data_IF_022887404186
#
_entry.id   IF_022887404186
#
_cell.length_a   1.000
_cell.length_b   1.000
_cell.length_c   1.000
_cell.angle_alpha   90.00
_cell.angle_beta   90.00
_cell.angle_gamma   90.00
#
_symmetry.space_group_name_H-M   'P 1'
#
loop_
_entity.id
_entity.type
_entity.pdbx_description
1 polymer ?
#
# COMPACT_ATOMS: atom_id res chain seq x y z
N UNK A 1 -6.17 3.93 16.25
CA UNK A 1 -4.92 4.63 15.99
C UNK A 1 -5.52 6.09 15.38
N UNK A 2 -6.20 6.32 14.42
CA UNK A 2 -6.55 7.77 14.01
C UNK A 2 -7.07 9.03 15.05
N UNK A 3 -7.75 8.06 16.55
CA UNK A 3 -8.71 8.85 17.21
C UNK A 3 -7.69 9.00 18.63
N UNK A 4 -6.49 8.08 18.60
CA UNK A 4 -5.42 8.43 19.57
C UNK A 4 -4.36 9.43 19.20
N UNK A 5 -4.21 9.58 17.52
CA UNK A 5 -3.17 10.58 17.22
C UNK A 5 -3.81 11.69 16.27
N UNK A 6 -3.98 12.84 17.11
CA UNK A 6 -4.92 13.68 16.51
C UNK A 6 -3.84 14.32 15.62
N UNK A 7 -2.78 14.46 14.90
CA UNK A 7 -2.33 14.97 14.04
C UNK A 7 -2.66 14.44 12.95
N UNK A 8 -2.95 15.33 11.77
CA UNK A 8 -2.97 15.34 10.28
C UNK A 8 -2.46 14.22 9.33
N UNK A 9 -1.00 14.11 10.18
CA UNK A 9 -0.17 13.36 9.56
C UNK A 9 -0.32 11.88 9.81
N UNK A 10 0.10 10.84 8.50
CA UNK A 10 -0.12 9.54 8.95
C UNK A 10 1.38 8.49 8.05
N UNK A 11 2.56 8.35 9.27
CA UNK A 11 3.15 7.22 8.31
C UNK A 11 3.04 5.59 8.32
N UNK A 12 2.93 5.64 6.86
CA UNK A 12 2.70 4.14 6.70
C UNK A 12 3.93 3.20 6.30
N UNK A 13 5.28 3.92 6.50
CA UNK A 13 5.93 2.93 5.73
C UNK A 13 6.39 2.80 4.63
N UNK A 14 6.19 1.64 4.05
CA UNK A 14 6.30 1.59 2.60
C UNK A 14 8.17 0.71 2.17
N UNK A 15 8.55 0.91 2.89
CA UNK A 15 10.14 0.62 2.69
C UNK A 15 10.44 -0.89 2.48
N UNK A 16 11.84 -1.13 1.54
CA UNK A 16 12.20 -2.68 1.66
C UNK A 16 11.07 -3.67 1.54
N UNK A 17 10.16 -3.79 0.77
CA UNK A 17 9.41 -4.98 0.13
C UNK A 17 9.83 -5.65 -0.78
N UNK A 18 10.35 -7.16 -0.23
CA UNK A 18 10.66 -7.91 -1.31
C UNK A 18 8.97 -8.66 -1.41
N UNK A 19 9.39 -8.92 -2.69
CA UNK A 19 8.35 -9.97 -3.57
C UNK A 19 8.64 -11.16 -3.63
N UNK A 20 9.41 -11.67 -3.10
CA UNK A 20 9.55 -13.12 -3.11
C UNK A 20 8.31 -14.11 -2.53
N UNK A 21 7.72 -13.80 -1.73
CA UNK A 21 6.72 -14.26 -0.76
C UNK A 21 5.80 -14.32 -1.74
N UNK A 22 5.53 -12.99 -2.46
CA UNK A 22 4.39 -13.15 -3.00
C UNK A 22 4.34 -13.60 -4.60
N UNK A 23 5.13 -13.62 -5.37
CA UNK A 23 5.65 -14.49 -6.30
C UNK A 23 5.41 -15.65 -5.99
N UNK A 24 5.71 -16.87 -4.61
CA UNK A 24 5.53 -17.72 -4.20
C UNK A 24 4.17 -18.46 -4.33
N UNK A 25 3.28 -17.00 -3.96
CA UNK A 25 1.70 -17.26 -3.11
C UNK A 25 0.68 -17.47 -4.09
N UNK A 26 -0.09 -18.59 -4.53
CA UNK A 26 -0.56 -18.78 -5.42
C UNK A 26 -2.27 -17.83 -5.59
N UNK A 27 -2.33 -17.94 -4.54
CA UNK A 27 -3.47 -16.66 -4.13
C UNK A 27 -3.37 -15.58 -4.40
N UNK A 28 -2.10 -15.30 -4.57
CA UNK A 28 -1.51 -13.65 -3.98
C UNK A 28 -1.51 -13.40 -6.15
N UNK A 29 -0.77 -14.43 -6.45
CA UNK A 29 -0.96 -14.17 -8.14
C UNK A 29 -2.09 -14.33 -7.94
N UNK A 30 -3.46 -15.35 -7.88
CA UNK A 30 -4.58 -15.10 -8.89
C UNK A 30 -5.10 -13.56 -8.31
N UNK A 31 -4.81 -13.16 -7.45
CA UNK A 31 -5.40 -11.83 -6.83
C UNK A 31 -4.78 -10.68 -7.92
N UNK A 32 -3.35 -11.04 -8.19
CA UNK A 32 -2.77 -9.93 -9.38
C UNK A 32 -3.56 -10.08 -10.85
N UNK A 33 -3.49 -10.86 -10.85
CA UNK A 33 -4.82 -11.53 -12.24
C UNK A 33 -5.81 -10.76 -12.26
N UNK A 34 -6.66 -11.02 -11.30
CA UNK A 34 -7.90 -10.79 -10.97
C UNK A 34 -8.39 -9.28 -11.28
N UNK A 35 -7.64 -8.67 -10.42
CA UNK A 35 -7.24 -7.30 -10.39
C UNK A 35 -6.77 -6.61 -11.48
N UNK A 36 -6.37 -7.05 -12.81
CA UNK A 36 -5.54 -6.75 -13.68
C UNK A 36 -4.24 -5.94 -13.37
N UNK A 37 -3.60 -6.32 -12.10
CA UNK A 37 -2.10 -5.75 -11.42
C UNK A 37 -0.82 -5.97 -12.71
N UNK A 38 0.02 -5.01 -12.57
CA UNK A 38 1.38 -5.41 -13.46
C UNK A 38 2.34 -6.52 -12.88
N UNK A 39 2.22 -6.36 -11.45
CA UNK A 39 2.93 -7.70 -10.57
C UNK A 39 3.12 -7.36 -9.38
N UNK A 40 3.91 -7.34 -8.57
CA UNK A 40 4.23 -6.89 -7.43
C UNK A 40 4.25 -5.83 -6.87
N UNK A 41 5.02 -5.11 -7.67
CA UNK A 41 4.72 -3.34 -8.02
C UNK A 41 3.29 -3.31 -7.58
N UNK A 42 2.78 -3.45 -8.84
CA UNK A 42 1.38 -3.33 -8.90
C UNK A 42 0.37 -3.71 -7.67
N UNK A 43 0.44 -4.78 -7.01
CA UNK A 43 -0.10 -5.18 -6.05
C UNK A 43 0.74 -4.14 -4.86
N UNK A 44 1.83 -3.54 -4.58
CA UNK A 44 2.01 -2.84 -3.58
C UNK A 44 1.60 -1.25 -3.66
N UNK A 45 1.68 -0.67 -4.80
CA UNK A 45 0.98 0.26 -5.41
C UNK A 45 -0.69 0.43 -5.12
N UNK A 46 -1.64 -0.69 -5.42
CA UNK A 46 -3.16 -1.15 -5.46
C UNK A 46 -3.64 -1.04 -3.78
N UNK A 47 -2.45 -1.54 -2.66
CA UNK A 47 -2.54 -1.71 -1.56
C UNK A 47 -2.20 -0.10 -0.95
N UNK A 48 -1.31 0.48 -1.79
CA UNK A 48 -0.79 2.01 -0.64
C UNK A 48 -2.26 3.14 -1.26
N UNK A 49 -2.59 2.83 -2.44
CA UNK A 49 -3.60 3.27 -3.23
C UNK A 49 -4.94 3.16 -2.33
N UNK A 50 -5.17 1.85 -1.57
CA UNK A 50 -6.39 1.68 -0.60
C UNK A 50 -6.24 2.51 0.55
N UNK A 51 -4.86 2.22 1.27
CA UNK A 51 -4.34 2.61 2.39
C UNK A 51 -4.97 4.45 2.29
N UNK A 52 -3.93 4.96 1.15
CA UNK A 52 -4.62 6.52 1.17
C UNK A 52 -6.09 6.91 1.38
N UNK A 53 -7.07 6.30 0.75
CA UNK A 53 -8.37 6.19 0.33
C UNK A 53 -8.56 6.00 1.63
N UNK A 54 -8.49 5.08 2.65
CA UNK A 54 -8.88 5.00 3.81
C UNK A 54 -8.62 5.86 4.84
N UNK A 55 -7.26 6.32 4.89
CA UNK A 55 -6.49 7.40 5.79
C UNK A 55 -7.26 9.41 5.25
N UNK A 56 -7.79 9.11 4.18
CA UNK A 56 -8.35 10.35 3.30
C UNK A 56 -9.69 10.47 4.60
N UNK A 57 -10.29 9.11 4.34
CA UNK A 57 -11.91 9.21 5.15
C UNK A 57 -11.58 9.74 6.85
N UNK A 58 -10.60 9.45 7.07
CA UNK A 58 -9.98 10.02 8.59
C UNK A 58 -9.43 11.49 8.46
N UNK A 59 -9.28 11.97 7.45
CA UNK A 59 -9.15 13.05 7.79
C UNK A 59 -7.08 13.30 7.63
N UNK A 60 -7.14 12.31 7.45
CA UNK A 60 -5.63 11.97 7.28
C UNK A 60 -4.57 11.93 5.68
N UNK A 61 -3.52 12.77 6.36
CA UNK A 61 -2.25 12.74 5.46
C UNK A 61 -1.43 12.11 4.91
N UNK A 62 -1.30 11.01 3.86
CA UNK A 62 -0.39 9.23 3.89
C UNK A 62 1.06 10.19 3.74
N UNK A 63 1.87 9.40 4.51
CA UNK A 63 3.59 10.19 4.11
C UNK A 63 3.73 8.58 4.21
N UNK A 64 5.20 8.47 3.62
CA UNK A 64 5.81 7.59 3.74
C UNK A 64 7.30 7.12 3.50
N UNK A 65 7.72 6.12 3.04
CA UNK A 65 9.32 6.07 2.08
C UNK A 65 9.18 6.18 0.79
N UNK A 66 10.37 6.38 0.37
CA UNK A 66 10.28 7.16 -1.19
C UNK A 66 9.65 5.96 -2.24
N UNK A 67 9.55 4.77 -1.71
CA UNK A 67 8.93 3.54 -2.69
C UNK A 67 7.82 3.54 -3.03
N UNK A 68 6.71 4.59 -1.99
CA UNK A 68 5.30 4.52 -1.88
C UNK A 68 5.12 5.69 -3.20
N UNK A 69 6.01 6.38 -3.59
CA UNK A 69 6.14 7.07 -4.14
C UNK A 69 6.03 6.85 -5.99
N UNK A 70 6.62 5.84 -6.19
CA UNK A 70 7.30 4.86 -7.18
C UNK A 70 5.91 3.94 -7.76
N UNK A 71 4.74 4.02 -6.68
CA UNK A 71 3.64 3.18 -6.50
C UNK A 71 2.25 3.63 -6.48
N UNK A 72 2.20 5.48 -6.22
CA UNK A 72 0.70 5.84 -6.52
C UNK A 72 0.90 6.53 -7.99
#
# INVERSE_FOLDING_TARGET
MTKLFPDPYFHIGGDEVEGSQWTQSSTIQQFINENKLENNRGLQAYFNKRIQKLLKKYGKIMVGWEEILDEI
#
